data_IF_638041916642
#
_entry.id   IF_638041916642
#
_cell.length_a   1.000
_cell.length_b   1.000
_cell.length_c   1.000
_cell.angle_alpha   90.00
_cell.angle_beta   90.00
_cell.angle_gamma   90.00
#
_symmetry.space_group_name_H-M   'P 1'
#
loop_
_entity.id
_entity.type
_entity.pdbx_description
1 polymer ?
#
# COMPACT_ATOMS: atom_id res chain seq x y z
N UNK A 1 -27.26 -7.16 -5.33
CA UNK A 1 -26.63 -8.35 -4.52
C UNK A 1 -25.22 -8.66 -5.56
N UNK A 2 -24.15 -7.98 -5.12
CA UNK A 2 -22.66 -8.17 -5.56
C UNK A 2 -22.43 -9.58 -5.40
N UNK A 3 -22.86 -10.30 -6.55
CA UNK A 3 -21.79 -11.89 -6.19
C UNK A 3 -20.52 -11.70 -6.65
N UNK A 4 -19.85 -11.37 -5.97
CA UNK A 4 -18.60 -12.39 -6.10
C UNK A 4 -18.16 -13.23 -6.52
N UNK A 5 -17.56 -13.82 -7.41
CA UNK A 5 -17.04 -14.63 -7.62
C UNK A 5 -15.86 -15.56 -6.76
N UNK A 6 -15.21 -16.58 -6.53
CA UNK A 6 -14.73 -17.24 -5.90
C UNK A 6 -13.52 -15.97 -5.27
N UNK A 7 -13.31 -15.64 -4.33
CA UNK A 7 -12.48 -14.92 -3.68
C UNK A 7 -11.32 -16.26 -3.54
N UNK A 8 -10.43 -15.80 -3.78
CA UNK A 8 -9.13 -16.19 -3.68
C UNK A 8 -8.26 -15.88 -2.09
N UNK A 9 -8.12 -15.74 -0.91
CA UNK A 9 -7.69 -15.06 -0.05
C UNK A 9 -6.22 -15.63 -0.25
N UNK A 10 -5.02 -14.22 -0.16
CA UNK A 10 -4.04 -14.76 0.18
C UNK A 10 -3.74 -13.96 1.47
N UNK A 11 -2.98 -14.51 2.62
CA UNK A 11 -2.62 -14.15 3.29
C UNK A 11 -1.13 -13.60 3.77
N UNK A 12 -0.92 -12.68 3.66
CA UNK A 12 0.52 -11.99 3.33
C UNK A 12 1.47 -12.57 4.76
N UNK A 13 2.40 -12.61 3.63
CA UNK A 13 3.70 -13.69 4.70
C UNK A 13 4.18 -12.86 5.81
N UNK A 14 4.82 -13.56 6.67
CA UNK A 14 5.22 -12.66 7.85
C UNK A 14 6.77 -11.73 7.65
N UNK A 15 6.99 -12.56 6.87
CA UNK A 15 8.38 -11.01 5.93
C UNK A 15 7.70 -9.80 5.56
N UNK A 16 6.79 -9.50 5.12
CA UNK A 16 6.34 -7.90 4.96
C UNK A 16 5.63 -7.50 6.04
N UNK A 17 5.57 -7.84 7.35
CA UNK A 17 5.27 -6.89 8.43
C UNK A 17 6.39 -5.73 8.63
N UNK A 18 6.37 -4.42 8.83
CA UNK A 18 6.94 -3.69 8.98
C UNK A 18 7.41 -3.90 10.70
N UNK A 19 8.14 -3.67 11.08
CA UNK A 19 8.62 -3.87 12.61
C UNK A 19 8.04 -3.23 13.66
N UNK A 20 7.53 -3.38 14.67
CA UNK A 20 6.97 -1.90 15.61
C UNK A 20 8.20 -1.28 16.28
N UNK A 21 9.26 -1.45 16.43
CA UNK A 21 10.33 -1.08 16.78
C UNK A 21 10.83 0.27 16.29
N UNK A 22 10.09 0.29 14.90
CA UNK A 22 11.23 1.85 14.17
C UNK A 22 10.21 3.11 14.04
N UNK A 23 8.95 3.19 14.84
CA UNK A 23 8.09 4.02 14.63
C UNK A 23 8.28 5.43 16.20
N UNK A 24 9.23 5.21 16.90
CA UNK A 24 9.38 6.03 18.32
C UNK A 24 9.86 7.58 17.58
N UNK A 25 10.76 7.07 16.40
CA UNK A 25 11.18 8.52 16.34
C UNK A 25 10.84 8.99 14.85
N UNK A 26 9.71 9.32 14.43
CA UNK A 26 8.82 9.87 13.52
C UNK A 26 8.86 11.25 14.12
N UNK A 27 9.30 12.26 12.84
CA UNK A 27 9.20 13.79 12.93
C UNK A 27 8.23 13.93 12.98
N UNK A 28 7.56 15.12 13.63
CA UNK A 28 6.28 15.78 13.59
C UNK A 28 5.91 16.83 12.06
N UNK A 29 6.41 16.69 11.23
CA UNK A 29 6.39 17.70 10.21
C UNK A 29 5.62 17.12 9.32
N UNK A 30 4.56 16.20 9.49
CA UNK A 30 3.08 16.06 9.07
C UNK A 30 2.28 16.67 9.69
N UNK A 31 2.53 17.93 10.03
CA UNK A 31 1.32 18.58 10.52
C UNK A 31 -0.12 18.18 9.15
N UNK A 32 -0.08 18.94 8.26
CA UNK A 32 -0.81 19.00 6.80
C UNK A 32 -1.50 17.47 6.97
N UNK A 33 -0.84 16.21 6.99
CA UNK A 33 -1.39 14.98 6.98
C UNK A 33 -2.12 14.68 8.23
N UNK A 34 -2.72 15.45 9.34
CA UNK A 34 -3.11 15.79 10.41
C UNK A 34 -2.74 14.16 11.37
N UNK A 35 -3.41 14.54 12.82
CA UNK A 35 -3.38 13.43 13.30
C UNK A 35 -3.62 12.09 13.26
N UNK A 36 -4.90 11.89 12.41
CA UNK A 36 -4.90 10.61 12.25
C UNK A 36 -3.93 10.03 11.06
N UNK A 37 -3.05 10.17 10.12
CA UNK A 37 -2.00 10.12 9.25
C UNK A 37 -0.58 9.67 10.45
N UNK A 38 -0.29 10.45 11.97
CA UNK A 38 0.48 10.47 12.97
C UNK A 38 -0.38 9.03 13.67
N UNK A 39 -1.26 8.32 13.73
CA UNK A 39 -1.78 7.80 14.33
C UNK A 39 -1.75 6.35 13.32
N UNK A 40 -2.08 6.39 12.12
CA UNK A 40 -1.54 5.69 11.38
C UNK A 40 -0.36 5.24 11.44
N UNK A 41 0.77 5.73 11.48
CA UNK A 41 2.25 5.83 11.96
C UNK A 41 2.58 5.21 12.60
N UNK A 42 2.05 5.76 14.05
CA UNK A 42 2.21 4.77 15.14
C UNK A 42 1.93 3.37 14.97
N UNK A 43 0.70 2.79 14.42
CA UNK A 43 0.75 1.65 14.27
C UNK A 43 1.04 0.85 13.40
N UNK A 44 1.73 1.50 12.48
CA UNK A 44 2.38 0.56 10.83
C UNK A 44 3.00 -0.45 11.42
N UNK A 45 3.81 -0.81 12.81
CA UNK A 45 4.18 -2.10 13.03
C UNK A 45 3.36 -3.52 13.12
N UNK A 46 2.07 -3.07 13.12
CA UNK A 46 0.80 -4.01 12.85
C UNK A 46 0.06 -4.02 11.73
N UNK A 47 0.63 -3.67 10.93
CA UNK A 47 0.37 -3.57 9.47
C UNK A 47 0.44 -4.50 8.17
N UNK A 48 -0.71 -5.43 7.74
CA UNK A 48 -0.55 -6.50 6.98
C UNK A 48 -1.35 -6.54 6.06
N UNK A 49 -1.09 -6.86 4.57
CA UNK A 49 -1.70 -7.00 3.44
C UNK A 49 -2.75 -7.95 3.14
N UNK A 50 -4.23 -7.67 2.94
CA UNK A 50 -4.66 -8.66 2.20
C UNK A 50 -4.96 -8.72 0.98
N UNK A 51 -4.98 -9.94 0.54
CA UNK A 51 -5.00 -9.85 -0.94
C UNK A 51 -6.39 -10.80 -1.58
N UNK A 52 -7.49 -10.00 -2.58
CA UNK A 52 -8.56 -11.17 -2.71
C UNK A 52 -8.43 -10.57 -4.33
N UNK A 53 -8.91 -11.69 -5.34
CA UNK A 53 -9.28 -11.46 -6.52
C UNK A 53 -10.86 -12.03 -6.45
N UNK A 54 -11.20 -10.85 -7.18
CA UNK A 54 -12.57 -10.21 -7.64
C UNK A 54 -12.87 -10.73 -9.40
N UNK A 55 -13.79 -11.21 -9.50
CA UNK A 55 -14.10 -11.18 -11.27
C UNK A 55 -14.67 -9.73 -11.96
N UNK A 56 -15.23 -8.60 -11.24
CA UNK A 56 -15.77 -7.52 -11.35
C UNK A 56 -15.04 -6.55 -10.61
N UNK A 57 -14.59 -4.65 -11.02
CA UNK A 57 -14.02 -3.89 -10.38
C UNK A 57 -15.27 -3.70 -9.38
N UNK A 58 -14.83 -3.64 -8.18
CA UNK A 58 -15.88 -2.99 -7.29
C UNK A 58 -16.20 -1.54 -7.18
N UNK A 59 -17.52 -1.45 -7.01
CA UNK A 59 -18.03 0.25 -7.36
C UNK A 59 -17.63 0.98 -6.88
N UNK A 60 -16.67 0.92 -5.23
CA UNK A 60 -16.08 1.83 -4.75
C UNK A 60 -14.53 1.27 -4.39
N UNK A 61 -13.64 1.43 -3.27
CA UNK A 61 -12.74 1.43 -2.12
C UNK A 61 -12.62 2.08 -1.39
N UNK A 62 -12.17 1.54 -0.62
CA UNK A 62 -12.02 2.30 1.10
C UNK A 62 -10.33 2.70 0.90
N UNK A 63 -10.30 3.81 1.75
CA UNK A 63 -8.71 4.63 1.50
C UNK A 63 -7.67 3.95 1.66
N UNK A 64 -7.90 2.59 2.68
CA UNK A 64 -7.09 1.72 3.18
C UNK A 64 -6.38 0.60 1.91
N UNK A 65 -7.38 0.92 0.50
CA UNK A 65 -6.86 0.28 -0.28
C UNK A 65 -7.06 0.35 -1.84
N UNK A 66 -6.44 -0.60 -2.70
CA UNK A 66 -6.11 -0.42 -3.70
C UNK A 66 -6.35 -1.53 -4.90
N UNK A 67 -6.83 -1.08 -5.73
CA UNK A 67 -7.48 -2.12 -6.70
C UNK A 67 -6.13 -2.15 -8.21
N UNK A 68 -6.18 -3.01 -8.22
CA UNK A 68 -4.67 -3.55 -9.51
C UNK A 68 -5.37 -4.74 -10.50
N UNK A 69 -5.02 -4.79 -11.75
CA UNK A 69 -5.16 -5.80 -12.68
C UNK A 69 -4.25 -7.12 -11.95
N UNK A 70 -4.98 -8.27 -11.91
CA UNK A 70 -4.08 -9.17 -11.37
C UNK A 70 -3.37 -9.52 -12.65
N UNK A 71 -3.27 -9.30 -13.66
CA UNK A 71 -2.30 -10.33 -14.92
C UNK A 71 -1.27 -9.19 -15.27
N UNK A 72 -1.17 -7.65 -14.52
CA UNK A 72 -0.41 -6.72 -14.91
C UNK A 72 0.44 -6.63 -13.28
N UNK A 73 0.46 -7.41 -12.82
CA UNK A 73 1.34 -7.12 -11.88
C UNK A 73 1.46 -8.83 -11.33
N UNK A 74 3.39 -8.66 -10.73
CA UNK A 74 3.96 -10.02 -10.02
C UNK A 74 3.44 -9.77 -8.78
N UNK A 75 4.32 -10.82 -8.10
CA UNK A 75 4.06 -10.87 -6.52
C UNK A 75 3.87 -9.89 -5.58
N UNK A 76 3.01 -9.20 -4.96
CA UNK A 76 2.93 -7.94 -4.31
C UNK A 76 3.32 -8.17 -3.18
N UNK A 77 4.12 -7.62 -2.84
CA UNK A 77 3.99 -7.58 -0.73
C UNK A 77 4.39 -5.90 -0.42
N UNK A 78 4.13 -5.60 0.89
CA UNK A 78 4.33 -4.71 1.79
C UNK A 78 6.07 -4.54 1.93
N UNK A 79 6.25 -3.27 1.59
CA UNK A 79 7.92 -2.77 2.24
C UNK A 79 7.97 -1.83 2.13
N UNK A 80 9.20 -1.18 2.69
CA UNK A 80 9.54 0.29 2.57
C UNK A 80 10.70 1.02 1.81
N UNK A 81 10.82 1.96 1.89
CA UNK A 81 11.90 2.56 0.53
C UNK A 81 12.84 1.91 0.50
N UNK A 82 13.96 2.02 -0.15
CA UNK A 82 14.99 1.75 -0.78
C UNK A 82 15.65 2.90 -1.17
N UNK A 83 17.03 3.43 -1.32
CA UNK A 83 17.53 4.07 -2.24
C UNK A 83 17.85 3.84 -3.61
N UNK A 84 17.18 4.56 -4.46
CA UNK A 84 17.19 4.01 -6.00
C UNK A 84 15.80 4.22 -6.33
N UNK A 85 14.76 3.67 -5.36
CA UNK A 85 13.26 3.58 -5.68
C UNK A 85 12.67 4.85 -6.75
N UNK A 86 11.90 4.30 -7.68
CA UNK A 86 11.12 5.08 -8.98
C UNK A 86 9.91 4.81 -8.51
N UNK A 87 9.16 5.76 -8.46
CA UNK A 87 7.74 5.51 -9.10
C UNK A 87 6.96 6.62 -9.79
N UNK A 88 5.79 6.05 -10.50
CA UNK A 88 5.25 7.00 -11.53
C UNK A 88 3.71 7.04 -11.32
N UNK A 89 3.74 8.60 -10.85
CA UNK A 89 2.55 8.88 -10.27
C UNK A 89 1.39 8.41 -10.79
N UNK A 90 0.30 8.38 -10.69
CA UNK A 90 -0.64 8.29 -11.38
C UNK A 90 -1.39 9.66 -12.27
N UNK A 91 -1.68 9.58 -13.39
CA UNK A 91 -2.28 10.74 -14.56
C UNK A 91 -0.48 11.43 -14.43
N UNK A 92 0.61 11.03 -14.27
CA UNK A 92 1.83 11.87 -14.83
C UNK A 92 2.44 10.78 -15.58
N UNK A 93 3.06 11.54 -16.85
CA UNK A 93 4.43 11.18 -17.79
C UNK A 93 5.63 10.92 -16.79
N UNK A 94 5.88 9.44 -17.10
CA UNK A 94 7.68 9.21 -16.40
C UNK A 94 7.32 8.87 -15.15
N UNK A 95 8.66 9.02 -14.91
CA UNK A 95 9.19 8.59 -13.63
C UNK A 95 9.83 9.39 -12.97
N UNK A 96 9.57 9.15 -11.36
CA UNK A 96 10.74 10.23 -10.54
C UNK A 96 11.26 9.62 -9.19
N UNK A 97 12.21 10.04 -8.85
CA UNK A 97 12.75 9.26 -7.74
C UNK A 97 11.80 9.18 -6.64
N UNK A 98 11.57 7.94 -5.80
CA UNK A 98 10.81 7.74 -5.13
C UNK A 98 10.75 9.20 -4.03
N UNK A 99 12.00 9.39 -3.26
CA UNK A 99 11.83 10.08 -2.21
C UNK A 99 11.23 11.95 -2.71
N UNK A 100 11.55 12.21 -3.72
CA UNK A 100 10.95 13.08 -4.23
C UNK A 100 9.36 12.80 -4.37
N UNK A 101 8.95 11.96 -4.66
CA UNK A 101 7.28 12.38 -5.39
C UNK A 101 7.01 11.85 -3.40
N UNK A 102 7.57 11.36 -2.59
CA UNK A 102 7.18 11.30 -1.12
C UNK A 102 6.92 13.00 -0.30
N UNK A 103 8.32 13.59 -0.50
CA UNK A 103 8.75 15.07 -0.37
C UNK A 103 7.51 15.81 -0.44
N UNK A 104 7.09 15.42 -2.02
CA UNK A 104 6.07 16.82 -2.42
C UNK A 104 4.64 16.02 -2.03
N UNK A 105 4.77 14.86 -1.62
CA UNK A 105 3.60 14.67 -0.61
C UNK A 105 3.30 14.83 0.95
N UNK A 106 4.58 15.80 1.44
CA UNK A 106 5.17 16.29 2.90
C UNK A 106 5.11 14.98 3.12
N UNK A 107 5.67 13.90 2.91
CA UNK A 107 6.34 12.63 3.97
C UNK A 107 7.85 13.51 4.49
N UNK A 108 8.26 13.16 5.60
CA UNK A 108 9.59 13.94 6.07
C UNK A 108 10.52 12.71 5.50
N UNK A 109 11.59 12.82 5.97
CA UNK A 109 12.93 12.33 5.90
C UNK A 109 13.06 10.83 6.94
N UNK A 110 12.62 11.00 7.72
CA UNK A 110 12.31 10.07 8.70
C UNK A 110 10.59 9.39 8.76
N UNK A 111 9.79 9.49 7.98
CA UNK A 111 8.34 9.17 7.93
C UNK A 111 8.52 8.13 6.69
N UNK A 112 9.78 8.62 5.48
CA UNK A 112 9.83 8.23 4.69
C UNK A 112 10.19 6.60 4.96
N UNK A 113 11.29 6.46 5.46
CA UNK A 113 12.16 4.91 5.64
C UNK A 113 11.06 4.06 6.41
N UNK A 114 9.84 4.10 6.85
CA UNK A 114 8.90 3.92 7.86
C UNK A 114 7.53 3.72 7.10
N UNK A 115 7.24 4.23 5.17
CA UNK A 115 5.82 4.39 5.40
C UNK A 115 5.87 2.99 4.52
N UNK A 116 4.64 2.79 4.45
CA UNK A 116 4.03 1.30 3.82
C UNK A 116 4.16 1.96 2.26
N UNK A 117 4.69 0.78 1.14
CA UNK A 117 4.82 0.47 0.37
C UNK A 117 3.97 -0.65 -0.59
N UNK A 118 3.20 -0.76 -1.50
CA UNK A 118 2.87 -1.64 -1.79
C UNK A 118 3.73 -1.76 -3.04
N UNK A 119 4.24 -3.12 -3.72
CA UNK A 119 5.27 -3.48 -4.68
C UNK A 119 5.25 -4.83 -4.68
N UNK A 120 5.60 -4.84 -6.30
CA UNK A 120 6.58 -6.17 -6.71
C UNK A 120 8.16 -5.60 -6.87
N UNK A 121 8.73 -7.00 -7.56
CA UNK A 121 10.02 -7.05 -8.06
C UNK A 121 10.02 -5.81 -8.89
N UNK A 122 9.61 -5.29 -9.68
CA UNK A 122 9.58 -4.34 -10.55
C UNK A 122 8.96 -3.17 -10.35
N UNK A 123 8.13 -2.99 -9.56
CA UNK A 123 7.14 -1.57 -9.61
C UNK A 123 6.79 -1.46 -8.03
N UNK A 124 6.60 -0.30 -7.65
CA UNK A 124 5.85 0.46 -6.45
C UNK A 124 4.59 0.90 -7.40
N UNK A 125 3.21 -0.24 -6.91
CA UNK A 125 2.25 0.87 -7.10
C UNK A 125 1.38 1.25 -6.20
N UNK A 126 1.47 1.56 -5.07
CA UNK A 126 0.93 2.26 -3.96
C UNK A 126 2.05 2.66 -2.73
N UNK A 127 1.94 3.91 -3.08
CA UNK A 127 2.58 4.71 -1.02
C UNK A 127 1.05 4.86 -0.67
N UNK A 128 1.28 3.74 0.35
CA UNK A 128 -0.36 3.75 0.79
C UNK A 128 -0.80 4.91 1.48
N UNK A 129 -2.14 4.62 1.41
CA UNK A 129 -3.38 5.58 1.74
C UNK A 129 -2.66 7.10 1.21
N UNK A 130 -2.03 7.38 0.18
CA UNK A 130 -1.04 8.45 -0.28
C UNK A 130 -1.72 8.74 -1.51
N UNK A 131 -0.80 7.80 -2.84
CA UNK A 131 -0.83 7.70 -4.03
C UNK A 131 -0.88 6.93 -4.93
N UNK A 132 -1.67 6.60 -5.56
CA UNK A 132 -1.16 5.47 -6.88
C UNK A 132 -0.16 5.60 -7.70
N UNK A 133 0.07 4.48 -8.63
CA UNK A 133 1.01 4.22 -9.65
C UNK A 133 0.24 4.23 -10.80
N UNK A 134 1.02 4.71 -12.08
CA UNK A 134 0.39 4.33 -13.48
C UNK A 134 0.55 2.88 -13.72
N UNK A 135 1.28 1.76 -12.85
CA UNK A 135 1.49 0.49 -12.97
C UNK A 135 0.26 -0.08 -12.74
N UNK A 136 -0.08 -1.34 -13.06
CA UNK A 136 -1.00 -1.93 -12.57
C UNK A 136 -2.22 -1.67 -12.82
N UNK A 137 -2.60 -0.92 -13.31
CA UNK A 137 -3.85 0.00 -13.79
C UNK A 137 -5.07 -0.82 -14.47
N UNK A 138 -6.04 -1.24 -13.77
CA UNK A 138 -7.30 -1.98 -14.92
C UNK A 138 -7.44 -1.05 -15.75
N UNK A 139 -8.11 -1.83 -16.87
CA UNK A 139 -8.92 -1.06 -18.21
C UNK A 139 -10.19 -2.03 -18.18
N UNK A 140 -10.28 -1.73 -19.58
CA UNK A 140 -11.74 -2.14 -20.26
C UNK A 140 -11.37 -3.37 -20.68
N UNK A 141 -9.84 -4.02 -20.68
CA UNK A 141 -9.72 -5.56 -21.01
C UNK A 141 -9.07 -6.51 -19.33
N UNK A 142 -9.29 -6.15 -18.68
CA UNK A 142 -9.11 -6.56 -17.28
C UNK A 142 -10.36 -7.49 -17.03
N UNK A 143 -9.69 -8.48 -16.44
CA UNK A 143 -10.85 -9.97 -16.40
C UNK A 143 -10.81 -10.09 -15.00
N UNK A 144 -9.47 -10.06 -13.76
CA UNK A 144 -9.20 -10.14 -12.58
C UNK A 144 -8.83 -9.13 -11.86
N UNK A 145 -9.39 -8.74 -11.21
CA UNK A 145 -9.22 -7.43 -9.79
C UNK A 145 -8.45 -7.75 -8.54
N UNK A 146 -7.41 -7.18 -8.70
CA UNK A 146 -6.64 -7.50 -7.20
C UNK A 146 -7.14 -6.41 -6.21
N UNK A 147 -7.41 -6.80 -5.31
CA UNK A 147 -8.00 -5.60 -4.11
C UNK A 147 -6.88 -6.25 -3.03
N UNK A 148 -6.04 -5.02 -2.96
CA UNK A 148 -5.38 -5.09 -1.73
C UNK A 148 -5.70 -4.35 -0.89
N UNK A 149 -5.69 -4.54 0.48
CA UNK A 149 -6.39 -4.08 1.96
C UNK A 149 -5.25 -4.11 2.69
N UNK A 150 -5.16 -2.93 2.92
CA UNK A 150 -4.22 -2.44 4.04
C UNK A 150 -4.41 -2.78 5.69
N UNK A 151 -4.41 -3.42 6.73
CA UNK A 151 -5.13 -3.79 7.50
C UNK A 151 -4.20 -4.13 8.53
N UNK A 152 -4.82 -3.65 9.98
CA UNK A 152 -3.66 -3.95 11.57
C UNK A 152 -4.05 -5.49 11.46
N UNK A 153 -3.13 -5.80 12.22
CA UNK A 153 -2.82 -7.29 12.78
C UNK A 153 -3.30 -7.20 13.99
N UNK A 154 -4.73 -7.53 14.44
CA UNK A 154 -5.11 -8.13 15.56
C UNK A 154 -4.40 -8.85 16.54
N UNK A 155 -3.43 -8.09 17.52
CA UNK A 155 -2.81 -9.17 19.06
C UNK A 155 -3.75 -9.64 19.67
N UNK A 156 -5.01 -9.36 19.61
CA UNK A 156 -6.29 -10.05 20.26
C UNK A 156 -6.12 -11.74 19.91
N UNK A 157 -5.79 -11.98 18.91
CA UNK A 157 -6.39 -13.21 18.73
C UNK A 157 -4.91 -14.15 19.35
N UNK A 158 -4.03 -13.92 19.79
CA UNK A 158 -3.21 -14.61 20.49
C UNK A 158 -3.02 -14.75 21.89
N UNK A 159 -3.76 -14.51 22.55
CA UNK A 159 -4.15 -14.34 23.95
C UNK A 159 -5.72 -15.73 24.41
N UNK A 160 -6.24 -16.63 23.10
CA UNK A 160 -6.71 -16.75 23.43
C UNK A 160 -6.34 -18.46 23.61
#
# INVERSE_FOLDING_TARGET
EIQYGKAIFYKGSTQNRIPAGKLKNVGTSAAVLSELVKRLIEHLGQWCIEKVILSKQPDFIEKNQIILDADKVGNIVLRYWKAGDRFSPRGINGSKKLARVMRDLHISAGERRIWPLVADENHIYWIAFLRGSNYGLPDKNTKKYLLITLKKENREDEES
#
